data_IF_556733307705
#
_entry.id   IF_556733307705
#
_cell.length_a   1.000
_cell.length_b   1.000
_cell.length_c   1.000
_cell.angle_alpha   90.00
_cell.angle_beta   90.00
_cell.angle_gamma   90.00
#
_symmetry.space_group_name_H-M   'P 1'
#
loop_
_entity.id
_entity.type
_entity.pdbx_description
1 polymer ?
#
# COMPACT_ATOMS: atom_id res chain seq x y z
N UNK A 1 -8.66 27.95 24.00
CA UNK A 1 -8.80 26.76 23.68
C UNK A 1 -8.50 26.27 22.83
N UNK A 2 -7.74 25.29 21.87
CA UNK A 2 -7.03 25.15 21.11
C UNK A 2 -7.79 24.33 19.86
N UNK A 3 -8.32 25.14 18.77
CA UNK A 3 -9.04 24.80 17.56
C UNK A 3 -8.34 23.89 16.35
N UNK A 4 -8.81 22.54 16.46
CA UNK A 4 -8.68 22.30 15.34
C UNK A 4 -9.21 22.05 14.32
N UNK A 5 -9.00 22.11 13.08
CA UNK A 5 -10.00 21.78 11.29
C UNK A 5 -10.06 20.05 11.48
N UNK A 6 -10.52 19.08 11.46
CA UNK A 6 -10.58 18.06 10.94
C UNK A 6 -11.01 17.87 9.59
N UNK A 7 -10.58 17.54 8.30
CA UNK A 7 -10.78 17.00 7.33
C UNK A 7 -11.15 15.79 7.02
N UNK A 8 -11.81 15.77 5.70
CA UNK A 8 -11.68 14.03 5.25
C UNK A 8 -12.66 13.15 6.37
N UNK A 9 -13.53 13.57 6.71
CA UNK A 9 -13.90 12.54 8.02
C UNK A 9 -14.76 11.67 7.76
N UNK A 10 -14.85 10.15 8.36
CA UNK A 10 -15.32 9.47 7.68
C UNK A 10 -16.47 9.43 9.19
N UNK A 11 -17.15 8.46 8.54
CA UNK A 11 -18.95 8.47 9.88
C UNK A 11 -18.29 7.99 11.23
N UNK A 12 -17.65 6.70 10.78
CA UNK A 12 -16.80 5.76 12.07
C UNK A 12 -16.11 6.69 12.54
N UNK A 13 -15.16 7.69 12.39
CA UNK A 13 -13.95 8.28 12.50
C UNK A 13 -14.73 9.21 13.83
N UNK A 14 -15.89 9.90 13.83
CA UNK A 14 -16.56 10.76 14.43
C UNK A 14 -16.63 10.48 15.59
N UNK A 15 -16.77 9.15 16.29
CA UNK A 15 -17.12 8.96 18.11
C UNK A 15 -16.05 8.91 18.75
N UNK A 16 -14.67 8.40 18.19
CA UNK A 16 -13.37 8.90 18.37
C UNK A 16 -12.87 9.45 18.72
N UNK A 17 -12.82 11.17 17.47
CA UNK A 17 -12.46 12.68 17.44
C UNK A 17 -13.55 13.02 18.42
N UNK A 18 -14.49 12.33 18.60
CA UNK A 18 -15.47 13.59 19.58
C UNK A 18 -14.86 13.08 20.99
N UNK A 19 -14.79 12.07 21.62
CA UNK A 19 -14.19 11.59 22.93
C UNK A 19 -12.78 12.01 23.27
N UNK A 20 -12.01 12.14 21.78
CA UNK A 20 -10.35 12.49 22.37
C UNK A 20 -10.59 14.24 22.12
N UNK A 21 -11.45 14.76 21.37
CA UNK A 21 -11.29 15.98 21.94
C UNK A 21 -11.88 16.72 23.45
N UNK A 22 -13.34 15.87 23.89
CA UNK A 22 -13.80 15.95 25.09
C UNK A 22 -12.34 15.91 26.09
N UNK A 23 -12.19 14.47 25.68
CA UNK A 23 -10.43 14.64 27.09
C UNK A 23 -9.60 15.11 26.73
N UNK A 24 -9.03 15.63 25.57
CA UNK A 24 -8.45 16.63 25.77
C UNK A 24 -8.83 18.48 25.76
N UNK A 25 -9.97 18.70 26.18
CA UNK A 25 -10.24 19.96 25.94
C UNK A 25 -9.80 20.80 25.04
N UNK A 26 -10.19 20.24 23.33
CA UNK A 26 -9.90 21.06 22.67
C UNK A 26 -11.43 20.76 21.70
N UNK A 27 -11.48 22.50 20.77
CA UNK A 27 -12.50 22.43 20.11
C UNK A 27 -12.28 22.08 18.85
N UNK A 28 -13.02 21.18 18.37
CA UNK A 28 -12.69 20.65 16.87
C UNK A 28 -14.16 20.69 15.51
N UNK A 29 -13.52 21.10 14.70
CA UNK A 29 -14.45 21.59 13.27
C UNK A 29 -14.63 20.21 12.43
N UNK A 30 -15.34 19.07 12.26
CA UNK A 30 -15.23 17.82 11.15
C UNK A 30 -16.14 18.69 10.44
N UNK A 31 -15.64 18.20 8.98
CA UNK A 31 -15.85 17.82 7.74
C UNK A 31 -15.78 16.91 6.67
N UNK A 32 -16.28 16.27 5.94
CA UNK A 32 -16.03 14.95 4.84
C UNK A 32 -15.26 16.05 3.93
N UNK A 33 -14.96 16.97 3.29
CA UNK A 33 -14.21 17.20 2.54
C UNK A 33 -12.68 17.14 2.60
N UNK A 34 -12.41 17.29 1.50
CA UNK A 34 -10.66 17.46 1.63
C UNK A 34 -10.16 18.67 1.55
N UNK A 35 -8.88 18.97 1.84
CA UNK A 35 -7.91 20.13 1.58
C UNK A 35 -8.05 20.70 0.25
N UNK A 36 -8.62 20.92 -0.19
CA UNK A 36 -7.84 21.98 -1.83
C UNK A 36 -7.91 23.74 -1.78
N UNK A 37 -7.35 24.00 -3.19
CA UNK A 37 -7.46 25.64 -3.27
C UNK A 37 -8.99 25.96 -2.70
N UNK A 38 -10.27 25.08 -3.03
CA UNK A 38 -11.62 25.91 -2.86
C UNK A 38 -12.04 25.84 -1.44
N UNK A 39 -11.75 25.03 -1.04
CA UNK A 39 -11.41 24.63 1.01
C UNK A 39 -10.65 25.34 1.94
N UNK A 40 -9.65 25.52 1.59
CA UNK A 40 -8.51 26.26 1.85
C UNK A 40 -9.15 27.24 3.03
N UNK A 41 -9.71 27.77 2.56
CA UNK A 41 -10.53 29.33 3.31
C UNK A 41 -11.24 29.01 4.98
N UNK A 42 -11.49 27.70 4.61
CA UNK A 42 -12.30 27.30 5.91
C UNK A 42 -11.56 26.92 7.11
N UNK A 43 -10.27 26.77 6.86
CA UNK A 43 -8.79 26.42 7.86
C UNK A 43 -8.73 27.85 8.71
N UNK A 44 -9.29 28.99 8.15
CA UNK A 44 -8.54 30.29 8.65
C UNK A 44 -8.93 30.40 9.79
N UNK A 45 -8.51 30.55 10.68
CA UNK A 45 -8.48 30.80 12.28
C UNK A 45 -9.02 29.28 13.39
N UNK A 46 -8.15 28.61 12.65
CA UNK A 46 -7.99 26.91 13.86
C UNK A 46 -6.40 27.07 13.97
N UNK A 47 -5.75 26.77 15.08
CA UNK A 47 -4.26 26.31 15.55
C UNK A 47 -3.89 25.50 14.91
N UNK A 48 -4.56 24.39 14.77
CA UNK A 48 -3.97 23.00 14.15
C UNK A 48 -5.08 22.10 12.81
N UNK A 49 -4.62 21.52 12.32
CA UNK A 49 -5.47 20.46 10.67
C UNK A 49 -4.84 19.10 11.08
N UNK A 50 -5.50 18.50 10.73
CA UNK A 50 -5.55 16.60 10.89
C UNK A 50 -6.55 16.34 9.03
N UNK A 51 -5.80 15.68 8.51
CA UNK A 51 -5.88 15.48 7.22
C UNK A 51 -6.37 13.84 7.07
N UNK A 52 -7.16 13.77 6.48
CA UNK A 52 -6.84 11.99 5.23
C UNK A 52 -6.59 12.45 3.84
N UNK A 53 -6.01 13.12 3.70
CA UNK A 53 -5.55 13.54 2.47
C UNK A 53 -5.04 12.67 1.56
N UNK A 54 -5.78 12.25 0.19
CA UNK A 54 -5.63 11.07 -0.83
C UNK A 54 -5.01 12.43 -2.13
N UNK A 55 -4.96 13.56 -2.13
CA UNK A 55 -4.62 14.29 -3.29
C UNK A 55 -3.85 14.55 -2.85
N UNK A 56 -2.22 14.79 -3.80
CA UNK A 56 -1.47 16.12 -3.44
C UNK A 56 -1.40 17.42 -3.00
N UNK A 57 -1.19 18.13 -2.24
CA UNK A 57 -1.48 19.19 -2.02
C UNK A 57 -0.28 20.20 -2.42
N UNK A 58 -0.46 21.37 -3.05
CA UNK A 58 0.04 22.49 -3.80
C UNK A 58 0.63 23.56 -3.42
N UNK A 59 1.63 24.32 -4.21
CA UNK A 59 2.60 24.99 -3.14
C UNK A 59 1.39 25.98 -2.49
N UNK A 60 0.34 26.34 -3.49
CA UNK A 60 -0.14 27.19 -3.09
C UNK A 60 -1.25 27.24 -1.59
N UNK A 61 -1.80 25.76 -1.13
CA UNK A 61 -1.81 25.45 -0.12
C UNK A 61 -0.90 25.47 0.98
N UNK A 62 0.16 25.43 0.89
CA UNK A 62 1.15 25.02 1.99
C UNK A 62 1.52 26.67 1.92
N UNK A 63 1.34 28.00 1.57
CA UNK A 63 1.56 29.48 1.80
C UNK A 63 0.54 29.96 2.62
N UNK A 64 -0.78 29.42 1.93
CA UNK A 64 -2.02 29.40 2.93
C UNK A 64 -1.93 29.12 4.52
N UNK A 65 -1.98 28.25 4.32
CA UNK A 65 -1.57 27.60 5.84
C UNK A 65 -0.61 28.19 6.34
N UNK A 66 0.36 28.59 6.12
CA UNK A 66 1.56 29.42 6.56
C UNK A 66 1.66 30.91 7.28
N UNK A 67 0.29 30.95 6.62
CA UNK A 67 -0.14 33.00 6.32
C UNK A 67 -1.43 32.41 7.78
N UNK A 68 -2.08 31.52 7.74
CA UNK A 68 -3.04 31.07 8.68
C UNK A 68 -2.44 30.81 9.76
N UNK A 69 -1.20 30.51 9.96
CA UNK A 69 -0.50 30.23 11.13
C UNK A 69 -0.36 28.91 11.71
N UNK A 70 -1.01 28.05 10.52
CA UNK A 70 -0.90 26.40 10.93
C UNK A 70 0.41 26.30 10.59
N UNK A 71 0.92 25.10 11.62
CA UNK A 71 2.42 24.73 11.68
C UNK A 71 2.09 23.65 11.34
N UNK A 72 1.50 22.82 11.51
CA UNK A 72 1.49 21.21 11.31
C UNK A 72 0.28 20.75 11.15
N UNK A 73 0.15 19.88 9.76
CA UNK A 73 -0.29 18.90 9.50
C UNK A 73 -0.39 17.44 9.83
N UNK A 74 -1.50 17.04 10.74
CA UNK A 74 -1.35 15.30 11.45
C UNK A 74 -2.19 14.64 10.17
N UNK A 75 -1.96 13.84 9.43
CA UNK A 75 -2.09 12.81 8.66
C UNK A 75 -2.80 11.46 9.26
N UNK A 76 -4.03 11.42 9.10
CA UNK A 76 -4.82 10.38 9.77
C UNK A 76 -4.36 8.97 9.24
N UNK A 77 -3.25 8.85 8.57
CA UNK A 77 -2.76 7.34 7.41
C UNK A 77 -1.78 7.03 7.82
N UNK A 78 -0.78 5.71 7.27
CA UNK A 78 0.64 5.55 6.96
C UNK A 78 1.16 5.95 6.11
N UNK A 79 0.67 6.19 4.67
CA UNK A 79 0.72 6.61 4.27
C UNK A 79 0.82 8.61 3.93
N UNK A 80 2.28 8.93 3.39
CA UNK A 80 2.39 10.41 3.28
C UNK A 80 2.52 11.11 2.16
N UNK A 81 2.62 10.20 0.82
CA UNK A 81 3.39 10.78 -0.19
C UNK A 81 2.69 11.56 -1.11
N UNK A 82 1.72 11.68 -0.74
CA UNK A 82 0.63 13.61 -0.86
C UNK A 82 1.00 15.06 -0.46
N UNK A 83 2.34 14.64 0.25
CA UNK A 83 2.99 15.74 0.60
C UNK A 83 4.28 15.94 0.49
N UNK A 84 4.67 16.99 -0.58
CA UNK A 84 5.80 17.41 -0.64
C UNK A 84 6.82 17.97 0.73
N UNK A 85 7.66 17.37 0.75
CA UNK A 85 8.26 17.32 1.97
C UNK A 85 9.09 18.33 2.17
N UNK A 86 9.76 18.89 0.55
CA UNK A 86 10.53 19.89 0.49
C UNK A 86 9.95 21.03 0.40
N UNK A 87 8.44 21.11 -0.23
CA UNK A 87 7.32 22.53 0.09
C UNK A 87 7.41 22.66 1.85
N UNK A 88 6.65 21.42 2.10
CA UNK A 88 6.63 21.66 3.74
C UNK A 88 7.80 22.14 4.47
N UNK A 89 8.97 21.44 4.28
CA UNK A 89 10.75 21.97 5.06
C UNK A 89 10.70 24.03 4.26
N UNK A 90 10.28 24.37 2.96
CA UNK A 90 10.10 25.44 2.70
C UNK A 90 9.28 26.42 3.56
N UNK A 91 7.62 25.85 3.85
CA UNK A 91 6.96 26.60 4.76
C UNK A 91 7.37 26.44 6.33
N UNK A 92 8.21 25.75 6.95
CA UNK A 92 8.09 25.40 8.45
C UNK A 92 6.91 25.02 8.49
N UNK A 93 6.61 23.92 7.58
CA UNK A 93 5.45 23.11 8.18
C UNK A 93 5.55 21.85 8.45
N UNK A 94 5.23 20.98 9.52
CA UNK A 94 5.44 19.69 10.29
C UNK A 94 4.37 18.56 9.95
N UNK A 95 4.79 17.96 9.23
CA UNK A 95 4.01 16.71 8.48
C UNK A 95 3.93 15.31 9.61
N UNK A 96 2.86 15.34 10.01
CA UNK A 96 2.97 13.91 11.11
C UNK A 96 2.44 13.04 10.47
N UNK A 97 2.46 11.75 10.85
CA UNK A 97 1.48 10.46 10.26
C UNK A 97 1.22 9.49 11.12
N UNK A 98 0.44 8.51 11.18
CA UNK A 98 0.26 7.19 11.80
C UNK A 98 1.12 6.24 11.32
N UNK A 99 2.46 5.81 11.57
CA UNK A 99 3.54 5.08 10.99
C UNK A 99 2.95 3.47 11.19
N UNK A 100 2.37 3.03 12.04
CA UNK A 100 1.84 1.65 12.33
C UNK A 100 1.05 1.67 13.04
N UNK A 101 -0.46 1.41 12.70
CA UNK A 101 -1.68 1.11 12.86
C UNK A 101 -1.99 -0.19 12.44
N UNK A 102 -1.77 -0.45 11.53
CA UNK A 102 -2.19 -1.71 11.16
C UNK A 102 -1.73 -3.06 9.98
N UNK A 103 -0.28 -2.86 10.54
CA UNK A 103 0.72 -3.54 8.63
C UNK A 103 0.10 -5.20 9.13
N UNK A 104 -0.37 -6.05 9.73
CA UNK A 104 -1.10 -7.25 9.68
C UNK A 104 -2.35 -7.19 8.73
N UNK A 105 -2.78 -6.63 8.91
CA UNK A 105 -4.23 -6.62 7.75
C UNK A 105 -3.80 -6.21 6.43
N UNK A 106 -3.00 -5.47 6.10
CA UNK A 106 -2.11 -5.00 4.87
C UNK A 106 -1.24 -6.62 4.54
N UNK A 107 -0.79 -6.91 5.31
CA UNK A 107 0.12 -8.24 5.02
C UNK A 107 -1.00 -9.29 5.06
N UNK A 108 -2.63 -9.23 5.79
CA UNK A 108 -3.28 -10.65 5.47
C UNK A 108 -3.86 -10.36 4.18
N UNK A 109 -4.00 -9.19 3.79
CA UNK A 109 -4.63 -8.90 2.33
C UNK A 109 -4.14 -9.33 1.32
N UNK A 110 -2.65 -9.00 1.26
CA UNK A 110 -2.05 -9.43 0.10
C UNK A 110 -1.48 -11.01 0.64
N UNK A 111 -1.32 -12.14 1.22
CA UNK A 111 -1.21 -13.12 1.03
C UNK A 111 -2.40 -13.86 0.65
N UNK A 112 -3.61 -13.32 1.16
CA UNK A 112 -5.34 -13.92 0.87
C UNK A 112 -5.00 -13.86 -0.72
N UNK A 113 -4.95 -12.31 -1.06
CA UNK A 113 -4.97 -12.45 -2.42
C UNK A 113 -4.16 -13.30 -3.54
N UNK A 114 -3.15 -13.38 -3.16
CA UNK A 114 -1.84 -14.43 -3.78
C UNK A 114 -2.44 -15.52 -3.38
N UNK A 115 -3.14 -16.42 -2.63
CA UNK A 115 -3.84 -17.63 -2.55
C UNK A 115 -4.90 -17.58 -3.42
N UNK A 116 -5.63 -16.56 -3.47
CA UNK A 116 -6.96 -16.54 -4.40
C UNK A 116 -6.73 -17.07 -5.81
N UNK A 117 -5.82 -15.71 -6.42
CA UNK A 117 -5.30 -16.13 -7.56
C UNK A 117 -4.82 -17.46 -8.09
N UNK A 118 -4.06 -18.41 -6.65
CA UNK A 118 -3.33 -19.22 -6.93
C UNK A 118 -4.07 -20.65 -7.50
N UNK A 119 -5.12 -20.33 -6.17
CA UNK A 119 -6.00 -21.21 -6.09
C UNK A 119 -7.69 -20.77 -7.17
N UNK A 120 -7.65 -20.23 -8.32
CA UNK A 120 -8.56 -19.65 -8.83
C UNK A 120 -9.93 -19.51 -8.19
N UNK A 121 -9.68 -18.91 -7.44
CA UNK A 121 -10.89 -18.68 -6.70
C UNK A 121 -12.33 -17.71 -6.92
N UNK A 122 -11.77 -16.74 -8.21
CA UNK A 122 -12.89 -15.96 -8.58
C UNK A 122 -13.50 -16.83 -10.03
N UNK A 123 -12.71 -17.63 -10.91
CA UNK A 123 -13.06 -18.34 -11.72
C UNK A 123 -14.32 -19.65 -11.38
N UNK A 124 -13.47 -20.27 -10.17
CA UNK A 124 -14.18 -21.05 -9.48
C UNK A 124 -15.54 -20.49 -8.91
N UNK A 125 -15.74 -19.53 -8.32
CA UNK A 125 -16.95 -18.70 -7.68
C UNK A 125 -17.69 -18.63 -8.90
N UNK A 126 -17.24 -18.24 -10.19
CA UNK A 126 -18.27 -17.64 -11.17
C UNK A 126 -18.88 -19.13 -11.70
N UNK A 127 -17.96 -20.18 -11.74
CA UNK A 127 -18.74 -21.28 -12.50
C UNK A 127 -19.46 -21.58 -11.11
N UNK A 128 -19.62 -21.93 -9.85
CA UNK A 128 -20.70 -22.08 -9.50
C UNK A 128 -21.67 -21.68 -9.03
N UNK A 129 -21.57 -20.01 -9.39
CA UNK A 129 -22.85 -18.59 -9.83
C UNK A 129 -23.23 -19.48 -11.02
N UNK A 130 -22.72 -20.08 -12.21
CA UNK A 130 -23.30 -20.20 -13.06
C UNK A 130 -24.13 -22.10 -13.29
N UNK A 131 -24.12 -22.15 -12.26
CA UNK A 131 -24.27 -23.89 -11.82
C UNK A 131 -23.58 -24.93 -12.02
N UNK A 132 -22.05 -24.65 -12.44
CA UNK A 132 -21.30 -25.58 -13.31
C UNK A 132 -20.22 -25.98 -12.33
N UNK A 133 -20.23 -27.47 -11.71
CA UNK A 133 -19.80 -28.24 -10.72
C UNK A 133 -18.34 -29.08 -11.33
N UNK A 134 -18.73 -28.43 -12.71
CA UNK A 134 -17.74 -29.96 -13.67
C UNK A 134 -16.44 -29.57 -13.32
N UNK A 135 -15.42 -30.15 -12.71
CA UNK A 135 -13.64 -30.52 -12.71
C UNK A 135 -13.55 -30.05 -14.36
N UNK A 136 -12.51 -29.58 -14.46
CA UNK A 136 -11.12 -29.11 -15.73
C UNK A 136 -10.04 -28.59 -15.16
N UNK A 137 -9.47 -29.64 -16.06
CA UNK A 137 -7.87 -29.13 -15.83
C UNK A 137 -7.29 -27.74 -15.73
N UNK A 138 -7.94 -26.28 -16.36
CA UNK A 138 -7.32 -25.05 -15.98
C UNK A 138 -7.82 -24.80 -14.71
N UNK A 139 -8.65 -25.31 -13.60
CA UNK A 139 -8.32 -24.97 -12.62
C UNK A 139 -7.43 -25.81 -11.05
N UNK A 140 -6.73 -26.67 -12.05
CA UNK A 140 -5.86 -27.10 -11.13
C UNK A 140 -4.58 -26.31 -10.42
N UNK A 141 -4.45 -26.12 -9.35
CA UNK A 141 -3.23 -25.13 -8.75
C UNK A 141 -2.38 -26.33 -8.17
N UNK A 142 -1.65 -25.79 -7.48
CA UNK A 142 -0.34 -26.18 -6.92
C UNK A 142 -0.50 -25.99 -5.23
N UNK A 143 0.04 -26.49 -4.31
CA UNK A 143 -0.02 -26.40 -2.94
C UNK A 143 1.05 -25.31 -3.18
N UNK A 144 0.83 -24.35 -1.81
CA UNK A 144 1.35 -23.16 -1.98
C UNK A 144 2.41 -23.18 -1.40
N UNK A 145 2.74 -24.36 -0.18
CA UNK A 145 4.02 -24.95 0.07
C UNK A 145 5.02 -25.62 -0.85
N UNK A 146 4.72 -25.65 -1.72
CA UNK A 146 5.62 -25.98 -3.31
C UNK A 146 6.03 -25.01 -4.29
N UNK A 147 5.63 -23.90 -3.66
CA UNK A 147 5.59 -22.39 -4.16
C UNK A 147 6.99 -21.38 -3.84
N UNK A 148 7.66 -21.10 -4.60
CA UNK A 148 8.83 -19.87 -4.10
C UNK A 148 7.89 -18.65 -4.34
N UNK A 149 8.11 -18.21 -3.08
CA UNK A 149 7.80 -16.62 -3.23
C UNK A 149 8.54 -15.24 -2.42
N UNK A 150 8.62 -14.19 -3.72
CA UNK A 150 9.69 -13.34 -3.85
C UNK A 150 8.71 -12.10 -2.97
N UNK A 151 9.84 -11.69 -1.85
CA UNK A 151 8.90 -10.85 -0.83
C UNK A 151 9.84 -9.65 -1.26
N UNK A 152 9.03 -8.07 -2.28
CA UNK A 152 9.55 -7.28 -2.51
C UNK A 152 9.64 -5.86 -1.28
N UNK A 153 10.82 -5.79 -0.61
CA UNK A 153 10.44 -5.12 0.60
C UNK A 153 10.00 -5.18 1.84
N UNK A 154 11.25 -5.90 2.34
CA UNK A 154 11.02 -6.80 4.01
C UNK A 154 10.79 -5.95 5.28
N UNK A 155 10.51 -4.78 5.06
CA UNK A 155 10.07 -3.58 6.09
C UNK A 155 8.59 -4.10 7.17
N UNK A 156 8.06 -3.56 7.94
CA UNK A 156 7.16 -3.55 8.33
C UNK A 156 5.71 -4.61 8.27
N UNK A 157 5.13 -4.72 7.17
CA UNK A 157 4.43 -5.29 6.08
C UNK A 157 4.88 -6.81 5.32
N UNK A 158 6.42 -6.56 4.54
CA UNK A 158 6.52 -7.60 3.86
C UNK A 158 7.59 -8.24 4.97
N UNK A 159 8.19 -8.45 6.07
CA UNK A 159 8.17 -9.15 6.91
C UNK A 159 7.14 -10.01 7.68
N UNK A 160 5.85 -9.52 7.47
CA UNK A 160 4.83 -10.42 7.97
C UNK A 160 4.77 -11.31 7.02
N UNK A 161 3.96 -10.80 5.58
CA UNK A 161 4.19 -11.45 4.42
C UNK A 161 5.27 -12.76 4.25
N UNK A 162 6.46 -12.53 4.09
CA UNK A 162 7.69 -13.38 4.28
C UNK A 162 7.29 -14.61 5.70
N UNK A 163 6.88 -13.63 7.23
CA UNK A 163 6.60 -14.93 8.16
C UNK A 163 5.23 -15.91 7.77
N UNK A 164 4.29 -15.55 7.36
CA UNK A 164 3.21 -16.07 6.64
C UNK A 164 3.53 -17.19 6.05
N UNK A 165 4.40 -16.67 5.04
CA UNK A 165 4.58 -17.97 3.81
C UNK A 165 6.02 -18.41 4.23
N UNK A 166 6.71 -18.53 4.69
CA UNK A 166 7.64 -19.32 5.80
C UNK A 166 7.28 -20.23 6.50
N UNK A 167 6.34 -19.57 7.28
CA UNK A 167 6.61 -20.48 8.27
C UNK A 167 5.08 -20.89 8.69
N UNK A 168 3.95 -20.19 8.18
CA UNK A 168 2.56 -20.52 8.07
C UNK A 168 2.23 -21.84 7.11
N UNK A 169 2.84 -21.88 5.99
CA UNK A 169 2.61 -22.35 4.79
C UNK A 169 4.16 -23.35 4.30
N UNK A 170 4.95 -22.71 4.84
CA UNK A 170 5.92 -23.73 4.68
C UNK A 170 6.83 -23.51 3.33
N UNK A 171 6.41 -22.52 2.63
CA UNK A 171 7.42 -21.83 1.44
C UNK A 171 8.30 -21.90 1.39
N UNK A 172 9.24 -22.39 0.28
CA UNK A 172 10.25 -20.88 -0.50
C UNK A 172 10.17 -19.58 0.06
N UNK A 173 10.81 -18.91 0.62
CA UNK A 173 10.79 -17.55 0.74
C UNK A 173 11.72 -16.60 0.06
N UNK A 174 11.87 -16.20 -0.97
CA UNK A 174 13.22 -15.19 -1.34
C UNK A 174 12.77 -13.86 -1.11
N UNK A 175 13.55 -12.79 -0.55
CA UNK A 175 13.03 -11.23 -0.57
C UNK A 175 14.51 -10.54 -0.99
N UNK A 176 13.96 -9.20 -1.56
CA UNK A 176 14.92 -8.17 -2.21
C UNK A 176 14.41 -7.17 -1.23
N UNK A 177 15.40 -6.61 -0.48
CA UNK A 177 15.46 -5.14 -0.18
C UNK A 177 16.87 -4.22 -0.02
N UNK A 178 17.01 -3.44 0.46
CA UNK A 178 18.03 -2.34 0.04
C UNK A 178 18.82 -2.81 1.53
N UNK A 179 17.74 -2.89 2.50
CA UNK A 179 18.27 -2.64 3.86
C UNK A 179 17.49 -4.26 4.24
N UNK A 180 18.22 -5.49 4.11
CA UNK A 180 17.80 -6.80 4.33
C UNK A 180 17.50 -6.35 6.20
N UNK A 181 16.15 -7.21 6.51
CA UNK A 181 16.18 -7.17 7.85
C UNK A 181 16.48 -8.55 9.15
N UNK A 182 17.67 -8.03 9.75
CA UNK A 182 17.67 -9.46 10.30
C UNK A 182 17.35 -10.34 11.17
N UNK A 183 16.00 -9.80 11.67
CA UNK A 183 14.86 -10.59 12.33
C UNK A 183 14.48 -11.65 11.72
N UNK A 184 14.29 -11.97 10.23
CA UNK A 184 14.03 -12.48 9.24
C UNK A 184 14.72 -13.38 8.21
N UNK A 185 15.99 -12.88 8.43
CA UNK A 185 17.06 -13.44 7.83
C UNK A 185 17.21 -15.25 7.89
N UNK A 186 16.71 -15.59 9.26
CA UNK A 186 16.71 -16.71 9.23
C UNK A 186 16.32 -18.15 8.92
N UNK A 187 14.97 -17.62 8.20
CA UNK A 187 14.09 -18.29 7.64
C UNK A 187 13.51 -17.91 5.93
N UNK A 188 14.84 -16.82 5.49
CA UNK A 188 13.84 -16.27 4.05
C UNK A 188 16.19 -16.17 3.44
N UNK A 189 15.29 -16.11 2.41
CA UNK A 189 16.91 -16.17 1.38
C UNK A 189 17.02 -14.75 0.49
N UNK A 190 17.87 -14.08 1.15
CA UNK A 190 18.15 -12.63 0.65
C UNK A 190 18.58 -12.68 -0.85
N UNK A 191 18.37 -11.95 -1.80
CA UNK A 191 18.88 -11.96 -3.03
C UNK A 191 19.42 -10.14 -2.69
N UNK A 192 20.46 -10.58 -3.94
CA UNK A 192 21.78 -8.98 -3.96
C UNK A 192 20.69 -8.36 -5.09
N UNK A 193 19.94 -8.64 -5.98
CA UNK A 193 18.90 -8.04 -7.23
C UNK A 193 17.30 -8.28 -7.37
N UNK A 194 16.78 -7.62 -7.37
CA UNK A 194 15.35 -7.48 -7.72
C UNK A 194 14.99 -8.72 -8.82
N UNK A 195 15.63 -8.72 -9.50
CA UNK A 195 15.59 -9.44 -10.78
C UNK A 195 16.29 -10.79 -10.36
N UNK A 196 16.95 -11.04 -9.04
CA UNK A 196 17.55 -12.31 -9.20
C UNK A 196 16.12 -12.84 -7.66
N UNK A 197 15.38 -12.06 -7.15
CA UNK A 197 14.30 -11.90 -6.06
C UNK A 197 12.94 -12.84 -7.32
N UNK A 198 12.88 -12.17 -8.19
CA UNK A 198 12.08 -12.34 -8.79
C UNK A 198 11.89 -13.74 -10.09
N UNK A 199 13.09 -13.71 -10.73
CA UNK A 199 13.41 -15.44 -11.60
C UNK A 199 12.69 -16.28 -11.69
N UNK A 200 12.73 -16.60 -10.12
CA UNK A 200 12.45 -18.19 -9.87
C UNK A 200 10.41 -18.10 -8.96
N UNK A 201 10.39 -17.31 -8.78
CA UNK A 201 9.29 -16.92 -7.66
C UNK A 201 7.76 -16.90 -8.79
N UNK A 202 6.98 -17.89 -7.91
CA UNK A 202 5.82 -17.95 -8.79
C UNK A 202 4.54 -17.32 -8.38
N UNK A 203 5.08 -16.44 -7.25
CA UNK A 203 4.45 -15.25 -6.43
C UNK A 203 5.21 -14.38 -6.35
N UNK A 204 5.45 -13.13 -6.92
CA UNK A 204 5.84 -12.12 -6.37
C UNK A 204 4.97 -10.87 -5.87
N UNK A 205 5.39 -10.62 -4.35
CA UNK A 205 4.34 -9.21 -3.50
C UNK A 205 5.24 -8.05 -3.45
N UNK A 206 4.45 -7.05 -3.41
CA UNK A 206 5.13 -5.64 -3.30
C UNK A 206 5.15 -4.99 -2.36
N UNK A 207 5.78 -4.70 -0.94
CA UNK A 207 6.05 -3.87 -0.43
C UNK A 207 6.88 -2.77 0.23
N UNK A 208 7.42 -2.15 -0.60
CA UNK A 208 7.84 -0.89 -0.77
C UNK A 208 7.41 0.29 -0.53
N UNK A 209 7.92 1.25 0.04
CA UNK A 209 7.34 2.73 -0.34
C UNK A 209 7.44 3.26 -2.10
N UNK A 210 6.20 4.40 -2.02
CA UNK A 210 6.99 5.25 -3.45
C UNK A 210 7.86 5.84 -3.10
N UNK A 211 8.69 6.32 -3.84
CA UNK A 211 9.36 6.97 -4.24
C UNK A 211 9.28 7.78 -5.57
N UNK A 212 10.45 9.08 -5.53
CA UNK A 212 10.77 9.59 -6.90
C UNK A 212 11.64 8.64 -7.95
N UNK A 213 11.92 7.74 -7.07
CA UNK A 213 13.46 7.02 -7.67
C UNK A 213 12.78 5.55 -8.35
N UNK A 214 11.51 5.35 -7.81
CA UNK A 214 10.78 3.90 -8.11
C UNK A 214 9.68 3.68 -8.87
N UNK A 215 9.31 4.84 -9.58
CA UNK A 215 8.47 5.25 -10.42
C UNK A 215 8.49 4.09 -11.57
N UNK A 216 7.24 3.37 -11.77
CA UNK A 216 7.21 2.26 -12.82
C UNK A 216 8.98 1.33 -12.81
N UNK A 217 8.77 0.99 -11.95
CA UNK A 217 9.99 0.20 -11.38
C UNK A 217 9.20 -1.26 -11.86
N UNK A 218 8.17 -1.44 -12.06
CA UNK A 218 7.68 -2.62 -12.54
C UNK A 218 6.99 -2.49 -13.93
N UNK A 219 8.33 -2.23 -14.46
CA UNK A 219 8.12 -1.98 -16.17
C UNK A 219 7.95 -3.36 -16.81
N UNK A 220 7.92 -2.90 -18.45
CA UNK A 220 8.39 -4.40 -18.99
C UNK A 220 9.41 -4.80 -18.93
N UNK A 221 10.67 -4.43 -18.84
CA UNK A 221 11.98 -5.02 -18.78
C UNK A 221 12.08 -6.02 -17.03
N UNK A 222 11.42 -5.66 -16.15
CA UNK A 222 11.25 -6.18 -14.82
C UNK A 222 10.37 -7.66 -15.03
N UNK A 223 9.07 -6.72 -15.76
CA UNK A 223 8.28 -8.33 -16.07
C UNK A 223 8.81 -8.93 -17.12
N UNK A 224 10.18 -8.89 -17.42
CA UNK A 224 10.43 -9.91 -18.71
C UNK A 224 11.08 -11.09 -17.61
N UNK A 225 11.56 -10.41 -16.57
CA UNK A 225 12.51 -11.39 -15.88
C UNK A 225 11.23 -12.52 -14.85
N UNK A 226 10.20 -11.82 -14.81
CA UNK A 226 9.43 -13.21 -13.76
C UNK A 226 9.07 -14.33 -14.68
N UNK A 227 9.16 -15.39 -13.87
CA UNK A 227 8.75 -16.68 -14.32
C UNK A 227 7.13 -17.14 -15.01
N UNK A 228 7.23 -17.63 -15.84
CA UNK A 228 6.08 -18.02 -16.64
C UNK A 228 4.80 -18.66 -15.63
N UNK A 229 3.94 -17.72 -15.54
CA UNK A 229 2.88 -17.85 -15.08
C UNK A 229 2.74 -17.59 -13.79
N UNK A 230 3.58 -16.24 -13.44
CA UNK A 230 3.54 -16.02 -11.61
C UNK A 230 2.51 -14.96 -11.82
N UNK A 231 2.38 -15.43 -10.43
CA UNK A 231 1.54 -14.36 -9.74
C UNK A 231 1.95 -12.67 -9.11
N UNK A 232 1.23 -11.82 -9.27
CA UNK A 232 2.07 -10.69 -8.85
C UNK A 232 0.95 -9.90 -8.08
N UNK A 233 1.12 -9.29 -6.76
CA UNK A 233 0.65 -9.06 -5.76
C UNK A 233 0.98 -7.44 -5.48
N UNK A 234 0.25 -6.40 -5.93
CA UNK A 234 0.99 -5.01 -5.40
C UNK A 234 0.06 -4.17 -4.40
N UNK A 235 0.43 -4.30 -2.70
CA UNK A 235 -0.32 -4.21 -1.97
C UNK A 235 0.40 -2.47 -1.13
N UNK A 236 1.12 -1.56 -2.31
CA UNK A 236 2.10 -0.61 -1.63
C UNK A 236 1.57 0.30 -2.21
N UNK A 237 2.01 0.56 -3.76
CA UNK A 237 1.04 1.32 -4.43
C UNK A 237 1.30 1.70 -5.72
N UNK A 238 0.31 2.47 -6.43
CA UNK A 238 0.36 2.32 -7.95
C UNK A 238 1.15 2.51 -8.87
N UNK A 239 1.41 3.77 -9.03
CA UNK A 239 3.05 4.49 -9.28
C UNK A 239 3.98 3.47 -9.14
N UNK A 240 4.50 2.76 -8.37
CA UNK A 240 5.19 1.68 -8.22
C UNK A 240 5.04 0.56 -10.01
N UNK A 241 4.01 0.59 -9.97
CA UNK A 241 3.74 -0.41 -11.28
C UNK A 241 3.51 0.24 -12.60
N UNK A 242 4.21 0.29 -14.01
CA UNK A 242 3.77 0.50 -15.28
C UNK A 242 2.58 -0.57 -15.44
N UNK A 243 1.71 -0.08 -15.40
CA UNK A 243 -0.30 -0.50 -15.98
C UNK A 243 -0.18 -1.19 -17.12
N UNK A 244 0.01 -0.63 -17.94
CA UNK A 244 0.41 -1.13 -19.41
C UNK A 244 1.48 -2.18 -19.58
N UNK A 245 2.31 -2.22 -19.09
CA UNK A 245 3.12 -3.55 -18.90
C UNK A 245 2.72 -4.44 -18.06
N UNK A 246 1.97 -4.47 -17.34
CA UNK A 246 1.41 -5.13 -16.02
C UNK A 246 0.31 -5.84 -17.03
N UNK A 247 -0.92 -5.37 -17.77
CA UNK A 247 -1.72 -5.42 -19.12
C UNK A 247 -0.77 -6.35 -19.91
N UNK A 248 0.34 -5.99 -20.90
CA UNK A 248 0.50 -6.64 -21.32
C UNK A 248 1.26 -8.17 -21.15
N UNK A 249 1.86 -8.34 -20.04
CA UNK A 249 2.28 -9.35 -19.33
C UNK A 249 1.44 -10.46 -19.18
N UNK A 250 0.07 -9.90 -18.68
CA UNK A 250 -1.01 -10.67 -18.13
C UNK A 250 -1.41 -11.48 -19.39
N UNK A 251 -1.85 -10.78 -20.67
CA UNK A 251 -2.54 -10.99 -21.95
C UNK A 251 -1.31 -12.04 -22.68
N UNK A 252 -0.06 -11.59 -22.68
CA UNK A 252 1.24 -12.91 -22.47
C UNK A 252 0.89 -14.48 -21.92
N UNK A 253 0.53 -13.95 -20.52
CA UNK A 253 0.46 -14.89 -19.73
C UNK A 253 1.63 -15.71 -18.60
N UNK A 254 2.90 -14.42 -19.12
CA UNK A 254 3.38 -14.61 -18.08
C UNK A 254 3.29 -13.66 -16.83
N UNK A 255 2.18 -13.04 -16.59
CA UNK A 255 1.60 -12.92 -15.38
C UNK A 255 0.40 -13.64 -15.40
N UNK A 256 -0.11 -14.96 -14.63
CA UNK A 256 -0.76 -15.66 -14.07
C UNK A 256 -2.26 -15.13 -13.72
N UNK A 257 -1.65 -14.06 -13.12
CA UNK A 257 -3.11 -12.95 -12.72
C UNK A 257 -2.20 -11.81 -11.49
N UNK A 258 -3.05 -10.65 -11.25
CA UNK A 258 -2.21 -10.03 -10.77
C UNK A 258 -3.27 -9.67 -9.49
N UNK A 259 -3.26 -8.92 -8.24
CA UNK A 259 -3.66 -8.33 -7.37
C UNK A 259 -3.66 -6.88 -6.68
N UNK A 260 -4.40 -6.09 -7.05
CA UNK A 260 -3.85 -4.55 -6.79
C UNK A 260 -4.36 -4.05 -5.76
N UNK A 261 -4.15 -3.53 -4.49
CA UNK A 261 -4.84 -2.41 -4.04
C UNK A 261 -4.31 -1.10 -3.85
N UNK A 262 -3.95 -0.96 -4.80
CA UNK A 262 -3.37 0.64 -5.63
C UNK A 262 -3.53 0.66 -6.52
N UNK A 263 -3.76 1.33 -7.47
CA UNK A 263 -3.99 2.02 -8.81
C UNK A 263 -3.27 2.90 -9.38
N UNK A 264 -3.05 3.13 -10.18
CA UNK A 264 -2.20 4.43 -11.44
C UNK A 264 -3.06 5.46 -10.94
#
# INVERSE_FOLDING_TARGET
MTKIKIMSVREEDIPYIEEWAEYNNVDVDLTKEMLTEETIETVKGFDGLSLSQQHPISEEIFAKLKQYGIKQIAQRSAGFDTYDLELATKYDMIISNVPSYSPSSIAEFAVTQAINIVRYQKRIQNKVRDFDFRWEPSILSQSIRDLTVAVIGTGRIGSIVASIFAKGYNSKVVAYDPFPSASIAEFIDYKDTLEEAIKEADIVTVHIPATKYNHHLFDESIFSNFKQGAVFVNAARGSIVDTSALLSNIDSGRIKGAALDTYE
#
